data_IF_594206949216
#
_entry.id   IF_594206949216
#
_cell.length_a   1.000
_cell.length_b   1.000
_cell.length_c   1.000
_cell.angle_alpha   90.00
_cell.angle_beta   90.00
_cell.angle_gamma   90.00
#
_symmetry.space_group_name_H-M   'P 1'
#
loop_
_entity.id
_entity.type
_entity.pdbx_description
1 polymer ?
#
# COMPACT_ATOMS: atom_id res chain seq x y z
N UNK A 1 28.49 -1.00 16.87
CA UNK A 1 28.18 -1.19 15.72
C UNK A 1 26.79 -1.98 15.65
N UNK A 2 25.73 -1.81 15.88
CA UNK A 2 24.99 -2.35 15.75
C UNK A 2 23.64 -1.97 15.23
N UNK A 3 22.84 -1.59 14.48
CA UNK A 3 21.54 -1.14 13.83
C UNK A 3 20.90 -2.21 12.97
N UNK A 4 20.23 -2.71 13.99
CA UNK A 4 19.07 -3.54 13.62
C UNK A 4 17.73 -2.87 12.77
N UNK A 5 17.73 -2.67 11.41
CA UNK A 5 16.70 -2.07 10.70
C UNK A 5 15.43 -3.23 10.68
N UNK A 6 14.14 -3.63 11.52
CA UNK A 6 13.20 -4.17 10.77
C UNK A 6 11.97 -3.52 11.17
N UNK A 7 10.85 -3.33 9.77
CA UNK A 7 9.77 -2.74 10.06
C UNK A 7 9.11 -3.12 8.81
N UNK A 8 8.73 -4.82 9.01
CA UNK A 8 7.11 -5.05 7.97
C UNK A 8 6.38 -4.99 8.24
N UNK A 9 5.53 -4.02 7.54
CA UNK A 9 4.05 -3.98 7.70
C UNK A 9 3.48 -4.18 6.26
N UNK A 10 2.67 -4.96 6.73
CA UNK A 10 1.42 -5.71 6.53
C UNK A 10 0.46 -6.81 7.11
N UNK A 11 0.91 -6.96 8.19
CA UNK A 11 0.65 -8.20 8.77
C UNK A 11 -0.78 -7.82 9.37
N UNK A 12 -2.00 -8.82 8.75
CA UNK A 12 -2.96 -9.07 9.12
C UNK A 12 -3.81 -8.79 10.82
N UNK A 13 -4.15 -8.27 11.17
CA UNK A 13 -4.82 -7.37 12.64
C UNK A 13 -5.60 -9.15 13.22
N UNK A 14 -4.90 -9.84 14.05
CA UNK A 14 -6.02 -10.28 15.10
C UNK A 14 -6.36 -9.42 16.28
N UNK A 15 -7.55 -9.88 16.75
CA UNK A 15 -8.44 -8.94 17.47
C UNK A 15 -7.50 -9.31 18.70
N UNK A 16 -6.80 -8.36 19.37
CA UNK A 16 -6.31 -8.48 21.07
C UNK A 16 -7.14 -6.98 21.85
N UNK A 17 -8.39 -7.19 22.55
CA UNK A 17 -8.91 -6.00 23.78
C UNK A 17 -8.04 -6.27 25.01
N UNK A 18 -7.12 -5.07 25.04
CA UNK A 18 -6.80 -4.25 26.34
C UNK A 18 -6.92 -3.07 26.52
N UNK A 19 -7.20 -2.84 27.70
CA UNK A 19 -7.50 -0.93 27.71
C UNK A 19 -6.28 -0.37 28.59
N UNK A 20 -5.69 0.53 28.99
CA UNK A 20 -5.16 1.67 29.38
C UNK A 20 -4.68 2.73 29.24
N UNK A 21 -4.04 3.99 29.12
CA UNK A 21 -3.70 5.44 28.93
C UNK A 21 -2.35 5.62 29.63
N UNK A 22 -1.33 6.90 29.25
CA UNK A 22 -0.85 7.47 28.55
C UNK A 22 0.96 7.56 28.98
N UNK A 23 1.89 7.23 28.00
CA UNK A 23 3.29 8.01 27.99
C UNK A 23 3.47 8.82 27.29
N UNK A 24 3.44 10.30 27.52
CA UNK A 24 4.91 10.79 26.59
C UNK A 24 6.01 10.56 26.61
N UNK A 25 6.32 9.77 25.42
CA UNK A 25 7.89 9.64 25.44
C UNK A 25 8.63 9.21 23.99
N UNK A 26 8.95 9.86 23.89
CA UNK A 26 9.94 9.39 22.36
C UNK A 26 8.93 9.50 20.93
N UNK A 27 8.80 10.11 20.10
CA UNK A 27 8.90 10.44 18.78
C UNK A 27 9.59 9.59 18.05
N UNK A 28 9.42 8.12 18.42
CA UNK A 28 10.26 7.89 17.83
C UNK A 28 9.60 6.64 15.69
N UNK A 29 10.35 6.90 14.95
CA UNK A 29 10.06 6.62 14.25
C UNK A 29 9.13 5.19 13.76
N UNK A 30 8.18 4.91 13.79
CA UNK A 30 6.94 3.43 13.96
C UNK A 30 6.62 3.43 12.90
N UNK A 31 6.55 3.72 11.24
CA UNK A 31 6.46 3.31 9.95
C UNK A 31 6.23 1.96 10.22
N UNK A 32 6.35 1.16 10.88
CA UNK A 32 6.12 -0.56 10.59
C UNK A 32 5.64 -1.26 11.62
N UNK A 33 5.50 -0.90 13.12
CA UNK A 33 4.73 -1.30 14.25
C UNK A 33 3.38 -0.64 14.50
N UNK A 34 2.92 -0.19 13.99
CA UNK A 34 1.76 0.31 14.52
C UNK A 34 0.32 -0.18 14.28
N UNK A 35 -0.65 -0.28 14.89
CA UNK A 35 -2.09 -1.34 14.76
C UNK A 35 -2.48 -0.53 13.20
N UNK A 36 -2.93 -1.63 12.19
CA UNK A 36 -4.10 -1.58 11.19
C UNK A 36 -5.29 -1.40 11.73
N UNK A 37 -5.65 -0.55 11.09
CA UNK A 37 -6.95 -0.21 11.51
C UNK A 37 -7.77 0.02 9.61
N UNK A 38 -8.77 -1.06 9.74
CA UNK A 38 -9.67 -1.12 8.58
C UNK A 38 -11.11 -0.52 8.96
N UNK A 39 -12.10 -0.13 7.61
CA UNK A 39 -13.16 0.16 7.09
C UNK A 39 -13.58 -0.21 6.28
N UNK A 40 -15.13 -0.49 5.65
CA UNK A 40 -15.58 -0.53 4.87
C UNK A 40 -17.10 -0.46 4.99
N UNK A 41 -18.15 -0.74 3.70
CA UNK A 41 -19.39 -0.64 3.89
C UNK A 41 -20.20 -1.73 4.32
N UNK A 42 -18.84 -2.83 3.88
CA UNK A 42 -19.43 -4.17 4.44
C UNK A 42 -18.16 -5.11 4.28
N UNK A 43 -17.95 -6.28 5.26
CA UNK A 43 -16.76 -6.90 5.21
C UNK A 43 -17.48 -8.81 5.05
N UNK A 44 -16.94 -9.21 4.24
CA UNK A 44 -17.16 -10.89 4.64
C UNK A 44 -16.17 -11.33 4.77
N UNK A 45 -16.13 -12.67 5.43
CA UNK A 45 -14.91 -13.64 5.81
C UNK A 45 -15.38 -15.29 5.19
N UNK A 46 -14.42 -15.15 4.41
CA UNK A 46 -14.74 -16.28 3.45
C UNK A 46 -13.06 -17.42 4.73
N UNK A 47 -12.91 -18.59 3.68
CA UNK A 47 -12.30 -19.87 4.50
C UNK A 47 -10.58 -19.16 4.77
N UNK A 48 -10.04 -18.36 3.63
CA UNK A 48 -8.77 -18.25 3.20
C UNK A 48 -8.96 -16.71 3.22
N UNK A 49 -10.12 -15.91 2.73
CA UNK A 49 -10.11 -14.69 2.62
C UNK A 49 -10.65 -13.82 3.50
N UNK A 50 -10.45 -12.28 3.62
CA UNK A 50 -11.32 -11.27 3.97
C UNK A 50 -11.61 -10.27 2.90
N UNK A 51 -12.96 -9.92 2.62
CA UNK A 51 -13.26 -9.12 1.47
C UNK A 51 -13.99 -7.63 2.30
N UNK A 52 -13.35 -6.61 2.01
CA UNK A 52 -13.44 -4.86 2.42
C UNK A 52 -14.49 -4.59 1.24
N UNK A 53 -16.01 -4.23 1.10
CA UNK A 53 -16.50 -3.70 -0.40
C UNK A 53 -17.33 -2.40 0.60
N UNK A 54 -17.40 -0.97 -0.82
CA UNK A 54 -17.47 -0.30 -0.34
C UNK A 54 -16.64 0.48 0.28
N UNK A 55 -16.37 1.59 -0.12
CA UNK A 55 -15.10 2.85 0.40
C UNK A 55 -14.02 1.75 1.71
N UNK A 56 -13.61 1.33 0.74
CA UNK A 56 -12.67 0.25 1.73
C UNK A 56 -11.77 0.79 1.98
N UNK A 57 -11.07 0.89 3.70
CA UNK A 57 -9.93 1.98 3.72
C UNK A 57 -9.28 0.87 4.81
N UNK A 58 -7.53 1.39 5.13
CA UNK A 58 -6.90 0.52 5.90
C UNK A 58 -5.54 1.84 5.87
N UNK A 59 -5.24 1.78 7.35
CA UNK A 59 -4.65 2.75 8.12
C UNK A 59 -3.24 2.12 8.86
N UNK A 60 -2.26 2.41 8.42
CA UNK A 60 -1.43 2.18 9.42
C UNK A 60 -0.29 3.12 10.01
N UNK A 61 -0.17 3.63 10.88
CA UNK A 61 0.91 4.87 11.30
C UNK A 61 0.38 5.94 10.41
N UNK A 62 0.94 6.97 9.64
CA UNK A 62 0.83 7.77 8.66
C UNK A 62 0.51 7.07 7.23
N UNK A 63 0.15 6.08 7.39
CA UNK A 63 0.04 5.54 5.59
C UNK A 63 -1.63 5.19 5.82
N UNK A 64 -1.97 5.32 4.45
CA UNK A 64 -3.49 5.29 4.61
C UNK A 64 -3.80 4.68 3.01
N UNK A 65 -4.40 3.08 2.70
CA UNK A 65 -4.78 2.44 1.68
C UNK A 65 -6.04 2.83 1.45
N UNK A 66 -6.77 3.27 0.08
CA UNK A 66 -8.12 3.05 -0.02
C UNK A 66 -8.18 2.36 -1.45
N UNK A 67 -9.81 1.96 -1.21
CA UNK A 67 -10.51 1.16 -2.89
C UNK A 67 -11.92 0.95 -2.74
N UNK A 68 -12.31 0.74 -3.51
CA UNK A 68 -13.54 -0.05 -3.55
C UNK A 68 -13.92 -0.96 -3.62
N UNK A 69 -12.84 -1.63 -2.97
CA UNK A 69 -12.61 -3.39 -2.87
C UNK A 69 -11.20 -3.26 -2.47
N UNK A 70 -10.98 -4.28 -1.10
CA UNK A 70 -10.13 -4.88 -0.59
C UNK A 70 -10.31 -6.04 -0.20
N UNK A 71 -9.67 -7.14 -0.97
CA UNK A 71 -9.13 -8.80 -0.39
C UNK A 71 -7.71 -8.95 0.09
N UNK A 72 -7.95 -9.49 1.06
CA UNK A 72 -7.02 -10.36 2.20
C UNK A 72 -7.41 -11.67 2.22
N UNK A 73 -6.09 -11.97 1.08
CA UNK A 73 -6.15 -13.13 1.25
C UNK A 73 -4.83 -14.06 2.27
N UNK A 74 -5.42 -15.12 2.76
CA UNK A 74 -4.31 -15.74 3.88
C UNK A 74 -3.92 -17.14 3.28
N UNK A 75 -2.79 -17.60 3.40
CA UNK A 75 -1.84 -18.73 3.13
C UNK A 75 -2.52 -20.03 3.48
N UNK A 76 -1.38 -21.04 3.60
CA UNK A 76 -1.81 -22.09 4.50
C UNK A 76 -0.78 -21.88 6.23
N UNK A 77 -1.01 -22.17 7.13
CA UNK A 77 -0.98 -21.53 8.27
C UNK A 77 -1.43 -20.29 9.09
N UNK A 78 -2.66 -19.36 8.07
CA UNK A 78 -3.13 -18.67 8.15
C UNK A 78 -2.85 -17.39 8.28
N UNK A 79 -1.14 -17.11 7.51
CA UNK A 79 -0.54 -15.76 7.22
C UNK A 79 -1.47 -15.23 6.35
N UNK A 80 -1.13 -13.27 6.48
CA UNK A 80 -1.75 -13.09 4.89
C UNK A 80 -0.73 -12.90 3.82
N UNK A 81 -0.75 -13.78 2.85
CA UNK A 81 -0.16 -13.71 1.94
C UNK A 81 -0.08 -13.19 0.90
N UNK A 82 -1.06 -12.09 0.58
CA UNK A 82 -1.98 -11.28 -0.55
C UNK A 82 -2.79 -10.96 -0.34
N UNK A 83 -2.51 -9.14 -0.99
CA UNK A 83 -3.37 -8.20 -0.57
C UNK A 83 -4.63 -7.80 -2.27
N UNK A 84 -5.23 -7.32 -2.00
CA UNK A 84 -6.10 -7.41 -3.84
C UNK A 84 -6.80 -5.91 -3.55
N UNK A 85 -6.66 -4.81 -4.42
CA UNK A 85 -7.43 -3.77 -4.26
C UNK A 85 -7.70 -3.57 -5.82
N UNK A 86 -9.10 -3.19 -5.56
CA UNK A 86 -9.84 -2.76 -7.27
C UNK A 86 -10.81 -1.50 -7.32
N UNK A 87 -10.92 -0.89 -8.55
CA UNK A 87 -11.35 0.07 -8.08
C UNK A 87 -10.76 1.75 -8.26
N UNK A 88 -11.50 2.41 -7.13
CA UNK A 88 -10.90 3.55 -7.31
C UNK A 88 -9.43 3.14 -6.18
N UNK A 89 -8.00 2.89 -6.57
CA UNK A 89 -7.06 2.73 -5.70
C UNK A 89 -6.37 3.96 -5.58
N UNK A 90 -6.15 4.26 -4.18
CA UNK A 90 -5.42 4.93 -3.78
C UNK A 90 -4.45 5.07 -2.23
N UNK A 91 -2.92 4.97 -3.08
CA UNK A 91 -2.28 4.75 -1.65
C UNK A 91 -1.57 6.10 -1.16
N UNK A 92 -1.39 6.42 -0.06
CA UNK A 92 -0.57 7.79 0.45
C UNK A 92 0.22 7.45 1.67
N UNK A 93 1.93 7.67 1.58
CA UNK A 93 2.34 7.87 2.68
C UNK A 93 2.32 9.34 3.10
N UNK A 94 3.24 9.54 3.85
CA UNK A 94 3.97 11.46 4.45
C UNK A 94 4.69 12.30 3.14
N UNK A 95 5.56 10.81 2.13
CA UNK A 95 6.42 11.16 1.57
C UNK A 95 5.57 10.97 -0.31
N UNK A 96 4.69 10.50 -0.05
CA UNK A 96 4.23 9.93 -1.48
C UNK A 96 3.30 9.76 -2.07
N UNK A 97 2.32 9.45 -2.88
CA UNK A 97 1.18 8.93 -3.10
C UNK A 97 1.01 8.71 -4.24
N UNK A 98 0.71 7.43 -4.27
CA UNK A 98 0.06 6.43 -5.69
C UNK A 98 -1.54 6.35 -5.76
N UNK A 99 -1.72 5.95 -7.22
CA UNK A 99 -2.93 5.93 -7.86
C UNK A 99 -3.16 4.79 -9.02
N UNK A 100 -4.16 4.26 -8.84
CA UNK A 100 -4.61 3.52 -9.89
C UNK A 100 -5.90 3.02 -9.82
N UNK A 101 -6.66 1.79 -10.72
CA UNK A 101 -7.64 1.11 -11.05
C UNK A 101 -7.36 -0.39 -11.02
N UNK A 102 -6.43 -0.72 -9.92
CA UNK A 102 -6.07 -2.24 -9.53
C UNK A 102 -4.64 -1.97 -8.70
N UNK A 103 -4.68 -2.72 -7.83
CA UNK A 103 -3.14 -2.72 -7.19
C UNK A 103 -3.15 -4.76 -6.06
N UNK A 104 -2.09 -4.72 -6.28
CA UNK A 104 -1.83 -6.67 -6.00
C UNK A 104 -0.65 -6.60 -4.84
N UNK A 105 -0.77 -6.74 -3.96
CA UNK A 105 0.43 -6.93 -2.83
C UNK A 105 0.60 -8.00 -2.52
N UNK A 106 1.87 -8.46 -2.89
CA UNK A 106 2.36 -9.98 -2.35
C UNK A 106 3.21 -9.45 -1.33
N UNK A 107 2.54 -9.96 0.22
CA UNK A 107 3.83 -9.93 1.36
C UNK A 107 4.93 -10.68 1.14
N UNK A 108 5.06 -11.65 0.45
CA UNK A 108 6.03 -12.59 0.37
C UNK A 108 7.29 -11.98 0.14
N UNK A 109 7.34 -11.10 -0.81
CA UNK A 109 8.38 -10.46 -2.00
C UNK A 109 8.48 -9.23 -1.20
N UNK A 110 7.52 -8.68 -0.68
CA UNK A 110 7.35 -6.68 -0.62
C UNK A 110 6.90 -5.80 -1.84
N UNK A 111 6.35 -7.03 -2.70
CA UNK A 111 6.26 -6.09 -4.42
C UNK A 111 4.56 -5.80 -4.24
N UNK A 112 4.49 -4.63 -4.91
CA UNK A 112 2.80 -4.14 -5.18
C UNK A 112 2.93 -3.41 -6.19
N UNK A 113 1.92 -3.92 -7.09
CA UNK A 113 2.33 -3.73 -8.33
C UNK A 113 1.01 -2.95 -8.98
N UNK A 114 1.00 -1.82 -8.99
CA UNK A 114 -0.78 -1.11 -9.08
C UNK A 114 -0.47 -0.90 -10.76
N UNK A 115 -1.70 -1.32 -11.42
CA UNK A 115 -2.47 -1.54 -12.82
C UNK A 115 -3.47 -0.38 -12.92
N UNK A 116 -3.51 0.10 -14.54
CA UNK A 116 -4.72 1.30 -15.23
C UNK A 116 -4.12 2.47 -14.64
N UNK A 117 -4.15 3.52 -15.37
CA UNK A 117 -4.39 4.81 -15.25
C UNK A 117 -3.06 5.09 -13.95
N UNK A 118 -2.05 4.75 -13.90
CA UNK A 118 -0.97 5.00 -12.71
C UNK A 118 -0.51 6.36 -12.81
N UNK A 119 -0.62 6.97 -11.55
CA UNK A 119 -0.10 8.01 -10.60
C UNK A 119 0.55 7.92 -9.68
N UNK A 120 1.90 8.10 -9.64
CA UNK A 120 2.16 8.18 -8.81
C UNK A 120 3.19 9.68 -8.38
N UNK A 121 3.26 10.43 -7.14
CA UNK A 121 3.44 11.60 -6.74
C UNK A 121 4.54 11.09 -5.18
N UNK A 122 5.51 12.50 -6.09
CA UNK A 122 6.70 12.07 -4.95
C UNK A 122 6.49 13.90 -4.22
N UNK A 123 6.36 14.04 -3.40
CA UNK A 123 6.91 16.07 -3.54
C UNK A 123 6.08 16.59 -4.53
N UNK A 124 7.28 17.14 -5.49
CA UNK A 124 6.70 17.68 -6.61
C UNK A 124 6.21 17.09 -7.58
N UNK A 125 7.44 15.87 -7.70
CA UNK A 125 7.43 15.25 -8.58
C UNK A 125 6.13 14.06 -8.86
N UNK A 126 5.85 14.31 -10.37
CA UNK A 126 4.61 13.34 -10.87
C UNK A 126 5.18 12.57 -11.86
N UNK A 127 4.50 11.18 -11.95
CA UNK A 127 4.81 10.11 -13.23
C UNK A 127 3.42 9.02 -13.45
N UNK A 128 2.86 8.98 -14.69
CA UNK A 128 2.15 8.63 -14.99
C UNK A 128 2.44 7.52 -16.00
N UNK A 129 1.53 6.44 -15.82
CA UNK A 129 1.73 5.45 -16.56
C UNK A 129 0.88 4.36 -16.51
N UNK A 130 1.27 3.16 -17.39
CA UNK A 130 -0.10 2.03 -17.10
C UNK A 130 0.35 0.86 -16.07
N UNK A 131 1.37 0.79 -15.95
CA UNK A 131 1.60 0.15 -14.92
C UNK A 131 2.54 0.62 -13.79
N UNK A 132 2.58 0.19 -12.41
CA UNK A 132 3.84 0.72 -11.17
C UNK A 132 4.29 -0.27 -10.80
N UNK A 133 5.54 -1.03 -10.51
CA UNK A 133 6.10 -2.03 -10.00
C UNK A 133 6.91 -1.19 -8.47
N UNK A 134 6.42 -1.12 -7.20
CA UNK A 134 7.17 -0.75 -6.13
C UNK A 134 7.42 -1.90 -5.50
N UNK A 135 8.43 -2.21 -4.65
CA UNK A 135 9.06 -2.79 -3.96
C UNK A 135 9.11 -1.97 -2.54
N UNK A 136 8.13 -2.85 -1.35
CA UNK A 136 8.43 -1.57 0.20
C UNK A 136 10.10 -2.03 1.00
N UNK A 137 10.22 -3.45 0.45
CA UNK A 137 11.59 -3.71 1.32
C UNK A 137 12.95 -2.66 0.83
N UNK A 138 12.45 -2.43 -0.81
CA UNK A 138 13.91 -1.77 -1.30
C UNK A 138 13.79 -0.52 -1.81
N UNK A 139 12.56 -0.05 -1.45
CA UNK A 139 11.72 1.48 -1.82
C UNK A 139 12.15 1.34 -3.69
N UNK A 140 12.27 0.56 -4.02
CA UNK A 140 12.53 0.56 -5.05
C UNK A 140 11.22 0.43 -6.29
N UNK A 141 10.77 2.01 -7.01
CA UNK A 141 10.26 1.91 -7.94
C UNK A 141 10.22 2.12 -9.75
N UNK A 142 9.13 1.20 -9.95
CA UNK A 142 9.47 1.32 -11.97
C UNK A 142 8.15 1.38 -12.68
N UNK A 143 8.02 2.07 -12.66
CA UNK A 143 6.72 2.40 -13.82
C UNK A 143 7.34 2.41 -15.23
N UNK A 144 6.01 1.19 -15.86
CA UNK A 144 6.00 1.00 -17.35
C UNK A 144 4.88 1.87 -18.43
N UNK A 145 5.05 1.82 -19.28
CA UNK A 145 4.09 2.66 -20.35
C UNK A 145 2.90 1.65 -20.86
N UNK A 146 2.24 1.50 -21.56
CA UNK A 146 1.33 0.38 -22.43
C UNK A 146 2.90 -0.29 -22.84
N UNK A 147 2.19 -1.56 -23.50
CA UNK A 147 2.83 -2.41 -24.45
C UNK A 147 3.16 -1.40 -25.96
N UNK A 148 3.99 -2.26 -26.49
CA UNK A 148 3.94 -1.39 -27.92
C UNK A 148 2.90 -1.66 -28.44
N UNK A 149 2.38 -0.80 -29.62
CA UNK A 149 1.20 -1.19 -30.18
C UNK A 149 -0.19 -1.34 -29.21
N UNK A 150 -0.14 -1.58 -28.13
CA UNK A 150 -1.17 -1.53 -27.64
C UNK A 150 -2.27 0.08 -26.99
N UNK A 151 -3.39 -0.34 -27.27
CA UNK A 151 -4.35 1.28 -26.86
C UNK A 151 -3.28 1.49 -24.89
N UNK A 152 -2.87 2.55 -25.05
CA UNK A 152 -2.65 3.22 -23.41
C UNK A 152 -1.38 4.21 -23.89
N UNK A 153 -0.99 4.88 -22.57
CA UNK A 153 -0.26 5.96 -22.17
C UNK A 153 1.48 5.61 -22.18
N UNK A 154 2.45 6.00 -22.60
CA UNK A 154 3.79 6.10 -22.81
C UNK A 154 3.96 6.63 -21.18
N UNK A 155 5.11 6.38 -20.73
CA UNK A 155 5.24 7.00 -19.38
C UNK A 155 5.76 8.14 -19.51
N UNK A 156 5.04 9.21 -18.87
CA UNK A 156 5.02 10.93 -18.58
C UNK A 156 5.56 10.67 -17.03
N UNK A 157 6.40 12.24 -17.09
CA UNK A 157 6.35 12.80 -15.90
C UNK A 157 6.74 14.05 -15.88
N UNK A 158 6.98 14.43 -14.86
CA UNK A 158 7.12 16.06 -14.32
C UNK A 158 8.26 16.17 -13.26
N UNK A 159 9.77 15.78 -13.40
CA UNK A 159 10.69 16.32 -12.35
C UNK A 159 10.84 17.64 -12.03
N UNK A 160 10.83 18.24 -11.17
CA UNK A 160 11.41 19.34 -10.47
C UNK A 160 12.85 18.60 -10.13
N UNK A 161 13.76 19.56 -10.24
CA UNK A 161 15.44 19.66 -9.73
C UNK A 161 15.21 20.58 -8.37
N UNK A 162 15.18 19.62 -7.44
CA UNK A 162 15.87 21.06 -6.61
C UNK A 162 16.89 22.05 -6.95
N UNK A 163 16.66 23.30 -7.44
CA UNK A 163 17.32 24.36 -7.48
C UNK A 163 18.08 24.29 -6.01
N UNK A 164 19.36 24.11 -5.89
CA UNK A 164 20.73 24.17 -5.27
C UNK A 164 21.27 25.41 -5.80
#
# INVERSE_FOLDING_TARGET
MIMTKISKALAAVAVVTVVALPAVGDAQSQTGNQPVAYGADSVEYGPNRIILRGRAEATQGGNRFRADTLTLVSGEGGDLQRAEAAGTVYFVTPDQSMRGDRAVYNLGNGEIVVTGNVVLTQGKNVLTGSRLVYNINTEAARMDGAPRGAAGSRVQGVFYPNAN
#
